data_IF_841365854162
#
_entry.id   IF_841365854162
#
_cell.length_a   1.000
_cell.length_b   1.000
_cell.length_c   1.000
_cell.angle_alpha   90.00
_cell.angle_beta   90.00
_cell.angle_gamma   90.00
#
_symmetry.space_group_name_H-M   'P 1'
#
loop_
_entity.id
_entity.type
_entity.pdbx_description
1 polymer ?
#
# COMPACT_ATOMS: atom_id res chain seq x y z
N UNK A 1 -5.62 -39.98 60.91
CA UNK A 1 -4.78 -40.17 62.10
C UNK A 1 -3.29 -39.39 61.99
N UNK A 2 -2.90 -39.48 60.62
CA UNK A 2 -1.21 -38.77 60.24
C UNK A 2 -0.99 -37.95 60.76
N UNK A 3 -1.63 -36.59 60.36
CA UNK A 3 -1.65 -35.30 60.49
C UNK A 3 -1.66 -34.63 62.00
N UNK A 4 -2.34 -35.81 62.87
CA UNK A 4 -1.99 -35.34 64.55
C UNK A 4 -1.04 -36.29 65.08
N UNK A 5 -0.38 -37.19 64.81
CA UNK A 5 0.78 -37.45 64.61
C UNK A 5 1.74 -37.23 64.42
N UNK A 6 2.22 -36.36 63.20
CA UNK A 6 3.25 -35.69 62.83
C UNK A 6 2.77 -33.75 62.45
N UNK A 7 1.94 -33.00 63.47
CA UNK A 7 1.61 -32.01 63.00
C UNK A 7 2.66 -30.77 62.15
N UNK A 8 3.74 -30.99 62.66
CA UNK A 8 4.46 -30.02 62.22
C UNK A 8 5.65 -31.07 61.24
N UNK A 9 5.34 -31.86 60.74
CA UNK A 9 6.15 -33.15 59.62
C UNK A 9 5.78 -32.87 58.17
N UNK A 10 4.39 -32.99 58.49
CA UNK A 10 3.77 -33.67 57.47
C UNK A 10 2.59 -32.61 56.81
N UNK A 11 2.17 -32.44 55.39
CA UNK A 11 0.94 -31.68 55.42
C UNK A 11 -0.01 -32.37 54.34
N UNK A 12 -1.55 -32.63 54.48
CA UNK A 12 -2.42 -33.10 54.28
C UNK A 12 -3.16 -32.67 53.18
N UNK A 13 -3.31 -33.42 51.82
CA UNK A 13 -4.05 -32.99 51.34
C UNK A 13 -5.13 -34.16 50.48
N UNK A 14 -6.22 -34.08 51.18
CA UNK A 14 -7.31 -35.33 50.84
C UNK A 14 -6.35 -36.66 51.37
N UNK A 15 -6.36 -37.49 50.44
CA UNK A 15 -6.09 -39.12 51.04
C UNK A 15 -4.35 -38.83 50.63
N UNK A 16 -3.64 -38.19 50.85
CA UNK A 16 -2.49 -38.05 50.53
C UNK A 16 -1.51 -37.35 51.64
N UNK A 17 -0.51 -37.73 51.68
CA UNK A 17 0.34 -36.48 52.84
C UNK A 17 2.08 -36.80 52.37
N UNK A 18 2.40 -35.76 52.28
CA UNK A 18 3.31 -35.44 51.70
C UNK A 18 4.67 -34.57 53.09
N UNK A 19 5.30 -34.73 53.22
CA UNK A 19 6.85 -34.05 54.01
C UNK A 19 6.27 -32.67 53.79
N UNK A 20 6.65 -31.66 54.86
CA UNK A 20 7.08 -30.23 54.66
C UNK A 20 8.36 -29.77 53.91
N UNK A 21 9.12 -30.65 54.52
CA UNK A 21 10.39 -30.53 53.82
C UNK A 21 10.50 -30.98 52.14
N UNK A 22 9.32 -31.86 51.93
CA UNK A 22 9.07 -31.99 50.25
C UNK A 22 8.55 -30.34 50.00
N UNK A 23 7.38 -30.34 50.24
CA UNK A 23 6.74 -29.25 49.93
C UNK A 23 7.27 -27.69 50.23
N UNK A 24 8.22 -27.61 50.83
CA UNK A 24 9.09 -26.17 51.31
C UNK A 24 10.07 -26.17 50.32
N UNK A 25 10.74 -27.60 49.88
CA UNK A 25 11.93 -27.41 48.69
C UNK A 25 11.00 -27.38 46.97
N UNK A 26 9.92 -27.54 46.97
CA UNK A 26 9.45 -27.72 45.74
C UNK A 26 8.30 -26.36 45.78
N UNK A 27 7.97 -25.57 46.74
CA UNK A 27 7.83 -24.30 46.48
C UNK A 27 9.06 -23.62 46.13
N UNK A 28 10.34 -23.31 46.98
CA UNK A 28 11.35 -22.95 46.64
C UNK A 28 11.67 -22.76 45.32
N UNK A 29 11.76 -24.62 44.70
CA UNK A 29 12.47 -24.77 43.52
C UNK A 29 11.55 -23.78 42.65
N UNK A 30 10.72 -24.10 42.57
CA UNK A 30 9.69 -23.25 42.12
C UNK A 30 9.09 -21.99 41.52
N UNK A 31 9.54 -20.83 42.68
CA UNK A 31 9.48 -19.85 43.43
C UNK A 31 10.24 -19.16 42.43
N UNK A 32 11.65 -20.00 42.61
CA UNK A 32 12.89 -19.88 41.69
C UNK A 32 12.97 -19.74 40.39
N UNK A 33 12.18 -20.89 39.84
CA UNK A 33 11.72 -20.63 38.30
C UNK A 33 10.91 -19.94 37.84
N UNK A 34 9.89 -19.62 38.50
CA UNK A 34 9.07 -18.47 37.69
C UNK A 34 9.86 -17.19 38.05
N UNK A 35 10.70 -16.69 38.97
CA UNK A 35 11.46 -15.36 38.52
C UNK A 35 12.20 -15.86 37.66
N UNK A 36 12.75 -16.76 37.90
CA UNK A 36 13.87 -16.85 35.75
C UNK A 36 12.91 -16.96 34.61
N UNK A 37 12.49 -17.92 34.41
CA UNK A 37 11.36 -18.36 33.63
C UNK A 37 10.25 -17.45 33.66
N UNK A 38 9.59 -16.89 31.97
CA UNK A 38 8.16 -16.07 32.53
C UNK A 38 7.50 -16.98 31.93
N UNK A 39 7.46 -18.01 31.85
CA UNK A 39 6.17 -18.83 31.48
C UNK A 39 6.96 -20.29 32.33
N UNK A 40 5.98 -20.81 32.92
CA UNK A 40 6.41 -22.25 33.61
C UNK A 40 5.32 -23.20 33.83
N UNK A 41 5.42 -24.21 33.56
CA UNK A 41 4.12 -25.44 33.76
C UNK A 41 4.41 -26.42 34.58
N UNK A 42 3.58 -25.75 36.02
CA UNK A 42 3.80 -26.82 36.86
C UNK A 42 3.55 -27.86 37.47
N UNK A 43 2.59 -27.76 36.79
CA UNK A 43 2.06 -29.38 36.48
C UNK A 43 2.98 -30.77 36.09
N UNK A 44 3.80 -30.24 34.74
CA UNK A 44 4.76 -31.25 34.39
C UNK A 44 5.74 -31.36 35.17
N UNK A 45 5.98 -30.27 36.27
CA UNK A 45 7.34 -30.17 37.07
C UNK A 45 7.15 -31.02 38.50
N UNK A 46 5.95 -31.02 38.94
CA UNK A 46 6.06 -31.85 40.31
C UNK A 46 5.52 -33.02 39.87
N UNK A 47 6.49 -34.05 40.26
CA UNK A 47 6.54 -35.40 39.87
C UNK A 47 5.25 -36.34 41.57
N UNK A 48 4.22 -36.45 40.95
CA UNK A 48 3.48 -36.58 42.50
C UNK A 48 3.53 -38.21 42.14
N UNK A 49 2.97 -39.23 42.85
CA UNK A 49 2.69 -40.61 42.85
C UNK A 49 1.89 -40.89 41.88
N UNK A 50 1.98 -41.62 40.71
CA UNK A 50 0.80 -42.12 39.43
C UNK A 50 -0.70 -42.51 40.72
N UNK A 51 -0.51 -42.73 41.59
CA UNK A 51 -1.55 -43.11 42.54
C UNK A 51 -2.62 -42.11 43.29
N UNK A 52 -1.91 -40.52 43.20
CA UNK A 52 -2.78 -39.77 44.01
C UNK A 52 -3.60 -39.45 43.07
N UNK A 53 -5.01 -39.06 43.57
CA UNK A 53 -5.88 -38.39 42.75
C UNK A 53 -5.19 -37.00 42.30
N UNK A 54 -6.39 -36.54 41.48
CA UNK A 54 -6.47 -35.28 40.84
C UNK A 54 -7.09 -34.57 41.79
N UNK A 55 -7.86 -34.62 43.01
CA UNK A 55 -7.95 -34.05 43.91
C UNK A 55 -6.96 -33.86 44.96
N UNK A 56 -6.07 -34.47 45.15
CA UNK A 56 -5.11 -34.39 45.84
C UNK A 56 -3.73 -33.80 45.21
N UNK A 57 -3.41 -33.79 43.85
CA UNK A 57 -3.20 -33.35 42.81
C UNK A 57 -2.59 -32.05 42.92
N UNK A 58 -4.48 -31.36 43.12
CA UNK A 58 -4.97 -29.99 42.80
C UNK A 58 -4.86 -29.43 43.91
N UNK A 59 -4.78 -30.42 45.24
CA UNK A 59 -4.47 -29.19 46.28
C UNK A 59 -2.90 -29.16 46.39
N UNK A 60 -2.28 -30.08 46.20
CA UNK A 60 -0.84 -29.78 46.23
C UNK A 60 -0.49 -28.43 45.62
N UNK A 61 -1.09 -28.17 44.10
CA UNK A 61 -0.68 -27.14 43.25
C UNK A 61 -1.53 -25.66 44.04
N UNK A 62 -2.68 -25.66 44.39
CA UNK A 62 -3.02 -24.57 44.74
C UNK A 62 -2.61 -24.33 45.85
N UNK A 63 -1.72 -25.00 47.31
CA UNK A 63 -0.67 -24.59 48.12
C UNK A 63 0.47 -24.20 47.92
N UNK A 64 1.03 -24.61 46.15
CA UNK A 64 2.20 -24.06 45.87
C UNK A 64 1.96 -22.59 45.35
N UNK A 65 0.80 -22.74 44.63
CA UNK A 65 0.32 -21.29 44.17
C UNK A 65 0.49 -20.34 45.03
N UNK A 66 -0.31 -20.23 45.99
CA UNK A 66 -0.68 -19.83 47.37
C UNK A 66 1.01 -19.26 47.89
N UNK A 67 1.98 -19.97 48.38
CA UNK A 67 2.96 -19.83 48.49
C UNK A 67 3.88 -18.90 47.53
N UNK A 68 3.75 -19.19 46.46
CA UNK A 68 4.56 -18.52 45.21
C UNK A 68 3.72 -17.37 45.09
N UNK A 69 2.57 -17.14 45.49
CA UNK A 69 2.25 -15.64 45.34
C UNK A 69 2.37 -14.63 46.70
N UNK A 70 2.33 -15.22 47.33
CA UNK A 70 2.94 -14.74 48.96
C UNK A 70 4.49 -13.99 48.94
N UNK A 71 5.11 -14.90 48.52
CA UNK A 71 6.47 -15.14 48.55
C UNK A 71 7.60 -14.41 47.00
N UNK A 72 6.89 -14.61 45.87
CA UNK A 72 6.97 -13.58 44.53
C UNK A 72 7.27 -12.23 44.69
N UNK A 73 8.42 -11.57 44.12
CA UNK A 73 8.90 -10.32 44.17
C UNK A 73 8.00 -9.46 43.07
N UNK A 74 7.08 -10.24 42.34
CA UNK A 74 6.73 -10.05 41.12
C UNK A 74 5.31 -10.69 40.63
N UNK A 75 3.85 -10.17 40.40
CA UNK A 75 2.92 -10.69 39.91
C UNK A 75 2.56 -11.75 39.47
N UNK A 76 2.18 -12.98 39.58
CA UNK A 76 2.00 -14.20 38.99
C UNK A 76 0.63 -14.37 38.49
N UNK A 77 0.34 -14.55 36.78
CA UNK A 77 -0.83 -15.26 36.77
C UNK A 77 -0.91 -16.61 36.58
N UNK A 78 -1.76 -17.17 37.07
CA UNK A 78 -2.13 -18.91 36.60
C UNK A 78 -3.58 -18.90 35.98
N UNK A 79 -2.56 -19.96 34.63
CA UNK A 79 -3.56 -19.36 33.56
C UNK A 79 -3.65 -21.25 33.23
N UNK A 80 -5.19 -21.73 33.69
CA UNK A 80 -5.54 -23.21 33.37
C UNK A 80 -5.50 -23.52 31.57
N UNK A 81 -4.67 -24.08 31.14
CA UNK A 81 -4.81 -24.48 29.89
C UNK A 81 -4.89 -25.85 29.50
N UNK A 82 -5.69 -26.59 28.69
CA UNK A 82 -5.84 -27.97 28.51
C UNK A 82 -5.13 -28.87 29.52
N UNK A 83 -5.41 -29.00 30.84
CA UNK A 83 -4.82 -29.66 31.53
C UNK A 83 -3.66 -29.58 32.51
N UNK A 84 -2.79 -28.12 31.99
CA UNK A 84 -1.88 -27.75 32.05
C UNK A 84 -2.34 -26.37 33.29
N UNK A 85 -1.03 -26.25 34.35
CA UNK A 85 -1.06 -25.28 34.91
C UNK A 85 -0.30 -24.40 34.97
N UNK A 86 -0.08 -23.09 33.85
CA UNK A 86 0.65 -22.31 33.51
C UNK A 86 1.11 -21.57 34.84
N UNK A 87 1.97 -20.84 35.33
CA UNK A 87 2.28 -19.98 36.15
C UNK A 87 3.30 -18.76 35.09
N UNK A 88 2.87 -17.92 35.01
CA UNK A 88 3.06 -16.81 33.67
C UNK A 88 3.60 -15.07 34.34
N UNK A 89 5.08 -14.71 34.45
CA UNK A 89 4.90 -13.29 35.07
C UNK A 89 3.45 -12.67 34.32
N UNK A 90 2.74 -11.53 35.03
CA UNK A 90 2.07 -10.46 34.81
C UNK A 90 2.69 -9.61 33.34
N UNK A 91 3.45 -8.89 33.86
CA UNK A 91 4.25 -7.87 33.30
C UNK A 91 5.00 -8.59 31.28
N UNK A 92 5.00 -10.19 31.34
CA UNK A 92 5.45 -10.68 30.15
C UNK A 92 4.39 -10.81 29.70
N UNK A 93 2.97 -11.72 30.08
CA UNK A 93 1.84 -11.89 29.30
C UNK A 93 0.89 -10.73 28.85
N UNK A 94 1.49 -9.51 29.48
CA UNK A 94 1.21 -8.27 29.02
C UNK A 94 1.67 -7.89 27.44
N UNK A 95 3.08 -8.16 27.98
CA UNK A 95 4.24 -8.00 26.61
C UNK A 95 4.20 -8.58 25.79
N UNK A 96 3.44 -9.87 26.21
CA UNK A 96 3.65 -11.02 24.83
C UNK A 96 2.50 -10.98 23.65
N UNK A 97 1.65 -10.30 24.02
CA UNK A 97 0.08 -10.24 22.79
C UNK A 97 1.24 -8.92 21.85
N UNK A 98 1.41 -7.79 22.74
CA UNK A 98 1.96 -6.89 21.89
C UNK A 98 3.16 -7.39 21.12
N UNK A 99 3.95 -8.02 21.37
CA UNK A 99 5.29 -8.90 20.57
C UNK A 99 5.03 -9.57 19.55
N UNK A 100 3.81 -10.45 19.82
CA UNK A 100 3.25 -11.49 18.81
C UNK A 100 2.68 -10.76 17.53
N UNK A 101 1.80 -9.59 17.99
CA UNK A 101 1.40 -8.37 16.85
C UNK A 101 2.17 -8.08 16.36
N UNK A 102 3.24 -7.51 17.13
CA UNK A 102 4.55 -6.59 16.10
C UNK A 102 5.10 -7.88 15.14
N UNK A 103 5.30 -8.71 15.47
CA UNK A 103 6.64 -9.87 15.10
C UNK A 103 5.34 -10.42 13.74
N UNK A 104 3.94 -10.77 14.03
CA UNK A 104 3.19 -10.97 12.39
C UNK A 104 2.99 -9.40 11.77
N UNK A 105 3.01 -8.75 12.00
CA UNK A 105 2.87 -7.69 11.53
C UNK A 105 4.74 -7.37 10.46
N UNK A 106 5.49 -7.35 11.61
CA UNK A 106 6.79 -7.73 10.58
C UNK A 106 7.06 -9.12 9.28
N UNK A 107 6.52 -9.88 9.85
CA UNK A 107 6.36 -11.21 8.91
C UNK A 107 5.10 -9.87 7.82
N UNK A 108 4.22 -9.87 8.06
CA UNK A 108 3.45 -9.22 7.10
C UNK A 108 4.33 -8.27 6.08
N UNK A 109 4.80 -7.11 6.33
CA UNK A 109 5.67 -6.68 5.62
C UNK A 109 6.41 -6.91 4.82
N UNK A 110 7.65 -8.29 5.81
CA UNK A 110 8.30 -9.07 4.62
C UNK A 110 7.94 -9.58 3.74
N UNK A 111 6.85 -10.62 3.77
CA UNK A 111 6.53 -11.25 2.98
C UNK A 111 6.00 -10.38 1.64
N UNK A 112 5.15 -9.20 2.52
CA UNK A 112 5.07 -8.03 1.17
C UNK A 112 6.08 -7.23 0.40
N UNK A 113 7.08 -7.24 0.55
CA UNK A 113 7.96 -6.50 -0.11
C UNK A 113 8.82 -7.54 -0.62
N UNK A 114 8.62 -9.06 -1.04
CA UNK A 114 9.05 -9.91 -1.69
C UNK A 114 8.01 -10.16 -2.32
N UNK A 115 6.66 -9.82 -1.93
CA UNK A 115 6.02 -10.41 -3.42
C UNK A 115 5.69 -9.24 -4.59
N UNK A 116 6.32 -10.05 -6.09
CA UNK A 116 6.78 -9.67 -7.24
C UNK A 116 5.30 -9.71 -7.77
N UNK A 117 5.00 -8.46 -8.88
CA UNK A 117 3.89 -9.06 -9.96
C UNK A 117 3.35 -9.80 -10.21
N UNK A 118 4.34 -10.51 -10.87
CA UNK A 118 3.98 -12.27 -11.17
C UNK A 118 4.24 -13.51 -9.68
N UNK A 119 3.40 -13.08 -8.57
CA UNK A 119 3.62 -13.82 -7.53
C UNK A 119 2.28 -14.01 -7.62
N UNK A 120 2.06 -15.53 -7.23
CA UNK A 120 0.92 -15.85 -6.82
C UNK A 120 0.80 -16.66 -5.73
N UNK A 121 1.60 -16.30 -4.94
CA UNK A 121 2.06 -16.81 -3.19
C UNK A 121 0.71 -16.07 -2.59
N UNK A 122 0.21 -16.74 -2.14
CA UNK A 122 -0.61 -16.42 -0.74
C UNK A 122 0.08 -15.79 0.69
N UNK A 123 -0.30 -15.02 0.93
CA UNK A 123 0.36 -13.97 2.09
C UNK A 123 -0.39 -14.94 3.28
N UNK A 124 0.61 -15.55 4.24
CA UNK A 124 -0.19 -16.24 5.25
C UNK A 124 0.82 -16.08 6.19
N UNK A 125 0.46 -15.67 7.71
CA UNK A 125 1.32 -16.01 8.98
C UNK A 125 1.91 -17.48 9.07
N UNK A 126 2.70 -17.60 9.44
CA UNK A 126 3.68 -18.80 9.15
C UNK A 126 3.82 -18.91 11.27
N UNK A 127 3.30 -19.12 11.94
CA UNK A 127 3.26 -19.59 13.29
C UNK A 127 4.25 -20.39 13.74
N UNK A 128 4.69 -21.21 12.79
CA UNK A 128 5.70 -22.55 13.70
C UNK A 128 7.38 -21.33 13.52
N UNK A 129 7.64 -20.70 12.36
CA UNK A 129 8.73 -20.02 12.18
C UNK A 129 8.50 -19.12 13.07
N UNK A 130 7.57 -18.18 13.79
CA UNK A 130 7.27 -17.12 15.30
C UNK A 130 7.51 -17.62 16.31
N UNK A 131 6.94 -18.94 16.38
CA UNK A 131 7.33 -19.58 17.83
C UNK A 131 8.31 -19.93 18.16
N UNK A 132 9.21 -20.49 17.45
CA UNK A 132 10.94 -20.76 17.29
C UNK A 132 11.57 -19.34 17.71
N UNK A 133 10.91 -18.27 16.98
CA UNK A 133 11.83 -16.73 16.83
C UNK A 133 11.22 -16.37 18.49
N UNK A 134 10.42 -16.91 18.50
CA UNK A 134 9.08 -16.04 20.41
C UNK A 134 10.64 -16.95 21.55
N UNK A 135 10.33 -18.25 21.30
CA UNK A 135 10.98 -18.91 22.09
C UNK A 135 12.63 -19.32 22.02
N UNK A 136 13.12 -18.47 21.36
CA UNK A 136 14.55 -18.36 21.04
C UNK A 136 15.60 -18.47 22.11
N UNK A 137 16.38 -19.66 22.90
CA UNK A 137 16.89 -19.99 23.50
C UNK A 137 15.87 -20.33 25.26
N UNK A 138 15.22 -20.73 24.82
CA UNK A 138 13.77 -21.02 25.80
C UNK A 138 13.68 -22.56 25.51
N UNK A 139 14.01 -23.41 26.80
CA UNK A 139 13.03 -24.95 26.82
C UNK A 139 11.76 -24.52 27.35
N UNK A 140 10.74 -24.45 26.69
CA UNK A 140 9.44 -24.52 27.23
C UNK A 140 8.66 -25.13 27.29
N UNK A 141 7.87 -25.87 28.29
CA UNK A 141 6.68 -27.06 28.32
C UNK A 141 5.92 -27.02 26.89
N UNK A 142 5.57 -28.54 26.57
CA UNK A 142 4.73 -28.49 25.57
C UNK A 142 3.22 -27.93 25.71
N UNK A 143 2.81 -27.18 27.08
CA UNK A 143 1.62 -26.92 27.00
C UNK A 143 1.99 -25.70 27.45
N UNK A 144 3.08 -24.95 27.55
CA UNK A 144 3.56 -23.46 27.44
C UNK A 144 3.49 -23.47 25.50
N UNK A 145 3.92 -23.81 24.65
CA UNK A 145 3.82 -23.99 23.58
C UNK A 145 2.81 -23.66 23.02
N UNK A 146 1.86 -24.29 23.48
CA UNK A 146 0.42 -24.83 23.01
C UNK A 146 -0.33 -23.44 23.32
N UNK A 147 -0.13 -22.86 24.48
CA UNK A 147 -0.78 -22.05 25.16
C UNK A 147 -0.29 -20.54 24.32
N UNK A 148 1.20 -20.52 23.81
CA UNK A 148 1.56 -19.24 22.90
C UNK A 148 1.16 -19.54 21.62
N UNK A 149 0.88 -21.02 20.88
CA UNK A 149 0.59 -21.07 19.50
C UNK A 149 -1.16 -20.38 19.33
N UNK A 150 -1.67 -20.80 20.39
CA UNK A 150 -3.40 -20.44 20.91
C UNK A 150 -3.47 -18.84 20.35
N UNK A 151 -2.33 -17.94 21.65
CA UNK A 151 -2.21 -16.64 21.04
C UNK A 151 -1.71 -16.46 19.89
N UNK A 152 -0.60 -16.92 19.01
CA UNK A 152 -0.32 -16.57 17.47
C UNK A 152 -1.48 -16.97 16.56
N UNK A 153 -2.62 -17.79 16.86
CA UNK A 153 -3.42 -18.18 16.33
C UNK A 153 -4.63 -16.97 16.24
N UNK A 154 -4.55 -16.30 17.63
CA UNK A 154 -5.74 -15.11 17.58
C UNK A 154 -5.21 -13.25 17.47
N UNK A 155 -4.15 -13.36 18.20
CA UNK A 155 -3.52 -12.37 18.31
C UNK A 155 -2.70 -11.91 16.83
N UNK A 156 -1.42 -13.21 17.01
CA UNK A 156 -1.23 -12.62 15.91
C UNK A 156 -1.38 -13.16 14.41
N UNK A 157 -2.23 -14.09 14.15
CA UNK A 157 -3.36 -13.65 12.62
C UNK A 157 -4.20 -12.73 12.65
N UNK A 158 -4.75 -11.76 13.43
CA UNK A 158 -5.16 -10.56 13.22
C UNK A 158 -4.31 -9.48 13.15
N UNK A 159 -3.16 -9.37 13.60
CA UNK A 159 -2.17 -8.19 13.41
C UNK A 159 -1.65 -8.53 12.22
N UNK A 160 -1.36 -9.57 11.77
CA UNK A 160 -0.89 -10.21 9.92
C UNK A 160 -1.69 -9.67 9.24
N UNK A 161 -3.25 -10.06 9.24
CA UNK A 161 -4.51 -10.02 8.43
C UNK A 161 -4.36 -8.12 8.40
N UNK A 162 -4.49 -7.81 9.71
CA UNK A 162 -4.35 -5.96 9.80
C UNK A 162 -3.38 -5.57 8.99
N UNK A 163 -2.27 -5.66 8.59
CA UNK A 163 -1.13 -4.62 8.59
C UNK A 163 -1.16 -5.18 7.00
N UNK A 164 -1.11 -6.71 6.27
CA UNK A 164 -1.70 -6.94 5.03
C UNK A 164 -2.81 -5.98 4.37
N UNK A 165 -3.64 -5.38 5.08
CA UNK A 165 -5.15 -4.57 4.60
C UNK A 165 -4.50 -3.26 4.37
N UNK A 166 -3.69 -2.87 5.72
CA UNK A 166 -3.25 -1.59 5.60
C UNK A 166 -2.15 -1.22 4.16
N UNK A 167 -1.13 -2.28 4.37
CA UNK A 167 -0.27 -2.40 3.17
C UNK A 167 -1.09 -2.05 1.54
N UNK A 168 -2.01 -3.28 1.79
CA UNK A 168 -2.82 -3.28 0.24
C UNK A 168 -3.75 -1.81 -0.06
N UNK A 169 -3.95 -1.27 1.25
CA UNK A 169 -4.80 0.32 1.23
C UNK A 169 -3.47 1.01 0.49
N UNK A 170 -2.74 1.32 1.27
CA UNK A 170 -1.63 2.24 1.10
C UNK A 170 -1.03 2.25 -0.45
N UNK A 171 -0.71 0.93 -1.12
CA UNK A 171 -0.50 0.77 -2.40
C UNK A 171 -1.05 0.55 -3.18
N UNK A 172 -2.86 0.96 -3.03
CA UNK A 172 -3.75 1.04 -4.07
C UNK A 172 -4.23 2.64 -3.77
N UNK A 173 -4.09 3.35 -2.54
CA UNK A 173 -3.77 4.71 -2.90
C UNK A 173 -2.88 5.42 -3.61
N UNK A 174 -1.99 5.11 -3.36
CA UNK A 174 -0.57 5.27 -4.28
C UNK A 174 -0.94 4.87 -5.50
N UNK A 175 -1.26 3.99 -6.05
CA UNK A 175 -1.89 3.42 -7.51
C UNK A 175 -3.05 4.56 -8.16
N UNK A 176 -3.69 4.84 -7.59
CA UNK A 176 -4.84 5.79 -7.83
C UNK A 176 -4.65 6.79 -8.26
N UNK A 177 -3.66 7.69 -7.13
CA UNK A 177 -3.43 8.64 -7.23
C UNK A 177 -2.14 8.93 -8.47
N UNK A 178 -1.19 8.08 -8.73
CA UNK A 178 -0.74 7.52 -10.06
C UNK A 178 -1.28 7.63 -11.31
N UNK A 179 -2.48 6.64 -11.34
CA UNK A 179 -3.57 6.94 -12.15
C UNK A 179 -4.23 7.98 -12.90
N UNK A 180 -4.69 8.57 -11.44
CA UNK A 180 -5.52 9.59 -11.66
C UNK A 180 -4.92 11.13 -12.31
N UNK A 181 -3.67 10.67 -11.91
CA UNK A 181 -2.60 12.12 -12.78
C UNK A 181 -2.09 11.84 -13.92
N UNK A 182 -1.39 10.49 -13.83
CA UNK A 182 -1.14 10.51 -15.21
C UNK A 182 -2.41 9.72 -16.62
N UNK A 183 -3.15 8.94 -16.02
CA UNK A 183 -4.38 8.89 -17.28
C UNK A 183 -5.65 9.55 -16.82
N UNK A 184 -6.01 9.42 -15.89
CA UNK A 184 -7.95 10.39 -16.01
C UNK A 184 -7.91 11.47 -15.88
N UNK A 185 -6.95 11.88 -15.46
CA UNK A 185 -7.55 13.51 -15.60
C UNK A 185 -6.64 14.17 -16.67
N UNK A 186 -5.55 13.51 -17.50
CA UNK A 186 -4.87 13.86 -18.95
C UNK A 186 -5.50 13.31 -19.81
N UNK A 187 -6.83 12.58 -19.95
CA UNK A 187 -7.28 12.18 -20.71
C UNK A 187 -8.50 13.13 -20.99
N UNK A 188 -9.65 13.20 -19.56
CA UNK A 188 -10.57 14.33 -19.51
C UNK A 188 -10.48 15.53 -20.03
N UNK A 189 -8.81 15.99 -19.76
CA UNK A 189 -8.83 18.04 -20.14
C UNK A 189 -8.03 18.02 -21.71
N UNK A 190 -7.57 16.26 -22.00
CA UNK A 190 -7.49 16.31 -23.35
C UNK A 190 -8.36 16.16 -24.56
N UNK A 191 -9.58 15.53 -24.16
CA UNK A 191 -11.52 15.17 -24.36
C UNK A 191 -11.80 16.55 -24.18
N UNK A 192 -11.69 17.39 -22.99
CA UNK A 192 -12.18 18.71 -23.13
C UNK A 192 -11.67 19.45 -24.29
N UNK A 193 -10.55 20.05 -24.15
CA UNK A 193 -9.61 20.41 -25.39
C UNK A 193 -9.80 20.40 -26.62
N UNK A 194 -10.31 18.88 -27.52
CA UNK A 194 -10.81 18.52 -28.50
C UNK A 194 -12.16 18.81 -28.52
N UNK A 195 -13.38 18.75 -27.55
CA UNK A 195 -14.22 18.38 -27.66
C UNK A 195 -14.90 20.30 -28.14
N UNK A 196 -14.06 21.49 -27.63
CA UNK A 196 -14.03 22.77 -27.41
C UNK A 196 -13.64 22.87 -28.97
N UNK A 197 -13.02 22.32 -30.11
CA UNK A 197 -12.75 22.89 -31.59
C UNK A 197 -14.09 22.56 -32.10
N UNK A 198 -14.48 23.67 -32.57
CA UNK A 198 -15.84 24.23 -33.83
C UNK A 198 -15.59 22.95 -34.62
N UNK A 199 -14.02 23.16 -35.65
CA UNK A 199 -13.98 22.47 -36.73
C UNK A 199 -14.49 20.60 -36.72
N UNK A 200 -15.41 20.54 -36.69
CA UNK A 200 -15.53 19.04 -36.96
C UNK A 200 -14.68 17.87 -37.67
N UNK A 201 -14.11 18.12 -38.31
CA UNK A 201 -12.94 17.28 -39.22
C UNK A 201 -11.62 17.25 -37.87
N UNK A 202 -11.02 18.55 -37.95
CA UNK A 202 -10.10 18.59 -36.97
C UNK A 202 -10.04 17.98 -35.61
N UNK A 203 -11.60 18.23 -34.90
CA UNK A 203 -11.78 17.33 -34.08
C UNK A 203 -11.82 16.22 -34.06
N UNK A 204 -12.31 15.54 -34.65
CA UNK A 204 -12.03 14.13 -35.22
C UNK A 204 -10.87 13.63 -35.27
N UNK A 205 -10.34 14.25 -36.25
CA UNK A 205 -9.18 14.20 -36.45
C UNK A 205 -7.85 13.75 -34.64
N UNK A 206 -8.24 15.01 -33.78
CA UNK A 206 -7.83 15.41 -32.65
C UNK A 206 -7.90 13.94 -31.37
N UNK A 207 -9.42 14.18 -31.25
CA UNK A 207 -9.97 12.83 -31.02
C UNK A 207 -9.63 11.15 -31.40
N UNK A 208 -8.75 11.55 -32.51
CA UNK A 208 -8.77 9.96 -33.22
C UNK A 208 -6.98 9.92 -32.31
N UNK A 209 -6.40 10.74 -32.53
CA UNK A 209 -5.08 10.78 -31.78
C UNK A 209 -4.73 10.66 -30.27
N UNK A 210 -5.93 11.50 -30.12
CA UNK A 210 -6.14 11.20 -28.35
C UNK A 210 -6.27 9.88 -27.72
N UNK A 211 -6.78 9.07 -28.76
CA UNK A 211 -6.99 7.78 -28.03
C UNK A 211 -5.63 6.70 -28.57
N UNK A 212 -5.11 7.38 -29.80
CA UNK A 212 -4.07 6.54 -30.52
C UNK A 212 -3.03 6.89 -29.06
N UNK A 213 -2.69 7.89 -28.52
CA UNK A 213 -2.06 8.58 -27.44
C UNK A 213 -2.34 7.22 -26.57
N UNK A 214 -3.31 7.64 -26.04
CA UNK A 214 -3.54 6.60 -24.77
C UNK A 214 -3.64 5.37 -24.49
N UNK A 215 -4.01 4.50 -25.54
CA UNK A 215 -3.75 3.48 -25.80
C UNK A 215 -2.27 2.56 -26.12
N UNK A 216 -1.34 3.70 -26.40
CA UNK A 216 -0.43 3.02 -27.26
C UNK A 216 0.75 3.78 -25.85
N UNK A 217 0.70 4.80 -25.15
CA UNK A 217 1.96 5.74 -24.51
C UNK A 217 1.19 5.90 -23.46
N UNK A 218 0.37 6.10 -23.26
CA UNK A 218 -0.19 6.72 -21.62
C UNK A 218 -0.58 5.78 -20.68
N UNK A 219 -1.35 4.93 -21.05
CA UNK A 219 -2.04 3.79 -19.93
C UNK A 219 -0.53 3.08 -19.79
N UNK A 220 0.25 1.81 -20.87
CA UNK A 220 1.35 1.43 -20.86
C UNK A 220 2.28 1.80 -20.09
N UNK A 221 2.78 3.17 -20.49
CA UNK A 221 3.92 3.55 -19.65
C UNK A 221 3.64 3.96 -18.38
N UNK A 222 1.90 4.16 -17.68
CA UNK A 222 1.62 4.08 -16.50
C UNK A 222 1.28 2.71 -15.74
N UNK A 223 1.04 1.80 -16.26
CA UNK A 223 1.11 0.54 -15.93
C UNK A 223 2.71 -0.07 -15.58
N UNK A 224 3.43 -0.02 -16.28
CA UNK A 224 5.31 -0.12 -16.13
C UNK A 224 5.85 0.65 -15.66
N UNK A 225 5.36 1.84 -15.31
CA UNK A 225 5.77 2.58 -13.61
C UNK A 225 5.09 1.91 -12.08
N UNK A 226 3.88 1.33 -12.32
CA UNK A 226 3.10 1.07 -11.39
C UNK A 226 3.93 -0.34 -11.35
N UNK A 227 4.13 -1.03 -12.05
CA UNK A 227 4.87 -2.12 -11.61
C UNK A 227 6.33 -2.07 -11.21
N UNK A 228 7.27 -1.01 -11.67
CA UNK A 228 8.38 -0.85 -11.52
C UNK A 228 8.51 -0.11 -10.25
N UNK A 229 7.43 0.16 -9.15
CA UNK A 229 6.97 1.04 -8.14
C UNK A 229 6.96 -0.23 -7.27
N UNK A 230 5.95 -1.56 -7.30
CA UNK A 230 5.68 -2.58 -6.95
C UNK A 230 4.03 -2.20 -6.37
N UNK A 231 3.62 -1.57 -7.38
CA UNK A 231 2.03 -1.15 -6.55
C UNK A 231 0.90 -2.16 -7.05
N UNK A 232 1.65 -2.96 -8.31
CA UNK A 232 0.50 -4.30 -8.50
C UNK A 232 0.41 -5.47 -7.78
N UNK A 233 1.05 -5.43 -6.59
CA UNK A 233 1.03 -6.24 -5.93
C UNK A 233 -0.48 -7.04 -5.73
N UNK A 234 -1.37 -6.79 -4.92
CA UNK A 234 -2.45 -6.85 -4.71
C UNK A 234 -3.52 -7.63 -5.69
N UNK A 235 -4.36 -9.00 -5.61
CA UNK A 235 -4.80 -10.40 -6.67
C UNK A 235 -5.64 -9.18 -7.28
N UNK A 236 -6.63 -8.48 -6.18
CA UNK A 236 -7.91 -7.57 -6.35
C UNK A 236 -7.62 -6.45 -7.52
N UNK A 237 -6.44 -6.10 -7.42
CA UNK A 237 -5.62 -4.87 -8.32
C UNK A 237 -5.15 -5.45 -9.69
N UNK A 238 -4.33 -6.58 -9.57
CA UNK A 238 -4.24 -6.62 -10.63
C UNK A 238 -5.18 -7.54 -12.04
N UNK A 239 -5.76 -8.17 -11.11
CA UNK A 239 -7.70 -9.03 -11.94
C UNK A 239 -8.20 -7.28 -12.51
N UNK A 240 -7.95 -6.40 -12.16
CA UNK A 240 -8.92 -5.22 -12.34
C UNK A 240 -7.59 -4.82 -13.32
N UNK A 241 -6.74 -4.34 -13.27
CA UNK A 241 -5.72 -3.92 -14.23
C UNK A 241 -5.35 -4.95 -15.44
N UNK A 242 -5.40 -6.29 -15.36
CA UNK A 242 -6.18 -6.88 -16.55
C UNK A 242 -7.48 -7.48 -17.51
N UNK A 243 -8.14 -7.27 -16.67
CA UNK A 243 -9.76 -6.28 -16.88
C UNK A 243 -9.14 -5.47 -17.70
N UNK A 244 -8.76 -4.37 -17.64
CA UNK A 244 -8.56 -3.15 -18.46
C UNK A 244 -7.59 -3.18 -19.44
N UNK A 245 -6.89 -3.83 -19.56
CA UNK A 245 -6.27 -4.46 -20.37
C UNK A 245 -6.37 -4.96 -21.60
N UNK A 246 -7.43 -6.07 -21.35
CA UNK A 246 -8.06 -6.63 -21.66
C UNK A 246 -9.11 -6.10 -22.23
N UNK A 247 -10.06 -5.07 -21.72
CA UNK A 247 -11.21 -3.91 -22.63
C UNK A 247 -10.19 -3.28 -23.40
N UNK A 248 -9.43 -2.67 -23.26
CA UNK A 248 -8.36 -1.72 -24.48
C UNK A 248 -7.59 -2.33 -25.11
N UNK A 249 -8.25 -4.35 -25.39
CA UNK A 249 -7.10 -4.75 -26.46
C UNK A 249 -5.42 -4.51 -26.40
N UNK A 250 -5.21 -3.89 -25.32
CA UNK A 250 -3.44 -3.97 -24.84
C UNK A 250 -2.45 -4.56 -25.01
N UNK A 251 -3.00 -6.35 -24.95
CA UNK A 251 -2.49 -7.02 -25.09
C UNK A 251 -1.88 -8.01 -26.44
N UNK A 252 -2.95 -7.38 -27.14
CA UNK A 252 -3.03 -8.18 -28.44
C UNK A 252 -1.63 -7.05 -29.41
N UNK A 253 -1.28 -7.88 -29.95
CA UNK A 253 0.02 -7.16 -31.55
C UNK A 253 -0.82 -6.24 -32.58
N UNK A 254 -1.70 -5.84 -32.13
CA UNK A 254 -3.53 -4.76 -33.25
C UNK A 254 -3.11 -4.23 -32.46
N UNK A 255 -2.76 -3.00 -31.78
CA UNK A 255 -3.34 -2.10 -31.02
C UNK A 255 -3.87 -1.05 -31.92
N UNK A 256 -3.58 -1.43 -33.62
CA UNK A 256 -4.30 -0.78 -35.20
C UNK A 256 -5.43 -0.88 -35.17
N UNK A 257 -6.28 -1.90 -34.49
CA UNK A 257 -7.53 -2.20 -34.94
C UNK A 257 -8.34 -0.72 -33.55
N UNK A 258 -8.95 0.22 -34.81
CA UNK A 258 -10.09 1.54 -33.97
C UNK A 258 -10.88 0.84 -33.17
N UNK A 259 -10.96 1.71 -31.96
CA UNK A 259 -11.42 1.14 -30.91
C UNK A 259 -12.31 2.43 -30.58
N UNK A 260 -13.55 2.18 -30.33
CA UNK A 260 -14.48 3.60 -30.34
C UNK A 260 -14.45 4.38 -29.16
N UNK A 261 -14.04 5.95 -29.18
CA UNK A 261 -13.54 6.88 -28.24
C UNK A 261 -14.68 6.82 -27.11
N UNK A 262 -16.07 6.40 -27.17
CA UNK A 262 -17.18 6.06 -26.11
C UNK A 262 -16.79 4.97 -25.42
N UNK A 263 -16.11 3.44 -25.96
CA UNK A 263 -15.61 2.45 -25.24
C UNK A 263 -14.51 3.09 -24.53
N UNK A 264 -13.32 3.38 -24.94
CA UNK A 264 -12.32 3.95 -24.01
C UNK A 264 -12.91 4.77 -22.89
N UNK A 265 -13.50 6.05 -23.61
CA UNK A 265 -14.18 6.33 -21.83
C UNK A 265 -14.75 5.85 -21.06
N UNK A 266 -16.13 4.86 -21.37
CA UNK A 266 -16.33 4.15 -20.56
C UNK A 266 -15.49 2.87 -19.92
N UNK A 267 -14.69 2.88 -19.87
CA UNK A 267 -13.96 1.86 -19.81
C UNK A 267 -12.62 2.71 -18.62
N UNK A 268 -12.58 3.58 -19.03
CA UNK A 268 -11.77 4.67 -18.47
C UNK A 268 -12.21 5.29 -16.90
N UNK A 269 -13.22 5.30 -17.33
CA UNK A 269 -14.17 6.04 -16.41
C UNK A 269 -14.77 4.81 -15.60
N UNK A 270 -15.07 3.76 -15.85
CA UNK A 270 -15.69 2.54 -15.12
C UNK A 270 -14.42 2.35 -14.19
N UNK A 271 -13.28 2.06 -14.78
CA UNK A 271 -11.82 1.77 -14.03
C UNK A 271 -11.45 2.52 -13.06
N UNK A 272 -11.62 4.53 -12.74
CA UNK A 272 -11.40 5.35 -12.31
C UNK A 272 -12.26 5.26 -10.75
N UNK A 273 -13.88 4.68 -11.46
CA UNK A 273 -14.60 4.58 -10.52
C UNK A 273 -13.97 3.65 -9.72
N UNK A 274 -13.60 2.31 -9.77
CA UNK A 274 -13.10 1.74 -8.97
C UNK A 274 -11.51 1.69 -8.02
N UNK A 275 -11.04 2.75 -8.86
CA UNK A 275 -10.25 2.83 -7.76
C UNK A 275 -10.22 3.69 -6.82
N UNK A 276 -10.58 5.25 -7.18
CA UNK A 276 -10.99 6.29 -6.31
C UNK A 276 -12.57 7.30 -6.94
N UNK A 277 -13.19 7.25 -5.72
CA UNK A 277 -13.81 8.20 -5.65
C UNK A 277 -13.62 9.48 -5.35
N UNK A 278 -12.32 10.19 -5.21
CA UNK A 278 -11.84 11.25 -5.07
C UNK A 278 -11.77 12.34 -6.31
N UNK A 279 -12.45 13.74 -5.90
CA UNK A 279 -12.35 14.31 -7.57
C UNK A 279 -11.32 15.01 -7.53
N UNK A 280 -10.07 15.37 -7.97
CA UNK A 280 -10.09 16.67 -8.45
C UNK A 280 -9.71 17.30 -9.28
N UNK A 281 -10.49 18.32 -8.94
CA UNK A 281 -10.73 19.35 -9.85
C UNK A 281 -9.93 20.03 -11.19
N UNK A 282 -10.91 19.51 -11.76
CA UNK A 282 -10.22 19.29 -13.28
C UNK A 282 -9.55 20.86 -13.95
N UNK A 283 -9.69 21.86 -13.00
CA UNK A 283 -9.21 23.28 -13.30
C UNK A 283 -7.69 23.12 -12.67
N UNK A 284 -7.59 22.65 -11.53
CA UNK A 284 -6.73 22.71 -11.04
C UNK A 284 -5.46 21.67 -11.78
N UNK A 285 -5.92 21.09 -12.24
CA UNK A 285 -5.35 20.16 -13.31
C UNK A 285 -5.01 20.74 -13.98
N UNK A 286 -5.68 21.38 -14.70
CA UNK A 286 -5.57 22.35 -16.09
C UNK A 286 -4.21 23.55 -16.00
N UNK A 287 -4.31 24.21 -14.56
CA UNK A 287 -3.40 25.22 -14.25
C UNK A 287 -2.26 24.17 -14.24
N UNK A 288 -2.03 23.12 -13.11
CA UNK A 288 -0.56 22.37 -13.68
C UNK A 288 0.04 22.74 -14.14
N UNK A 289 -1.09 21.78 -15.68
CA UNK A 289 -0.46 21.22 -16.76
C UNK A 289 0.56 22.68 -17.68
N UNK A 290 -0.66 24.05 -17.73
CA UNK A 290 -0.16 25.06 -18.53
C UNK A 290 1.25 25.20 -17.67
N UNK A 291 1.31 25.04 -16.16
CA UNK A 291 2.67 25.38 -15.77
C UNK A 291 3.24 24.83 -15.91
N UNK A 292 3.68 23.51 -16.25
CA UNK A 292 4.68 22.43 -16.68
C UNK A 292 4.54 22.72 -18.04
N UNK A 293 4.06 22.99 -19.10
CA UNK A 293 3.79 23.32 -20.64
C UNK A 293 5.12 24.75 -20.72
N UNK A 294 4.73 25.74 -19.52
CA UNK A 294 5.54 26.88 -19.70
C UNK A 294 6.48 26.82 -19.15
N UNK A 295 6.92 25.54 -18.34
CA UNK A 295 8.47 25.15 -17.84
C UNK A 295 9.12 24.48 -18.82
N UNK A 296 8.26 23.57 -20.04
CA UNK A 296 8.77 22.99 -21.02
C UNK A 296 9.62 24.34 -21.97
N UNK A 297 8.28 25.16 -22.48
CA UNK A 297 8.68 26.11 -23.37
C UNK A 297 9.98 27.08 -22.88
N UNK A 298 9.84 26.96 -21.50
CA UNK A 298 11.63 27.98 -21.22
C UNK A 298 12.87 26.86 -20.59
N UNK A 299 12.43 25.36 -20.74
CA UNK A 299 13.60 24.57 -21.00
C UNK A 299 14.04 23.88 -22.12
N UNK A 300 13.30 24.48 -23.18
CA UNK A 300 13.27 23.91 -24.34
C UNK A 300 14.40 24.55 -25.13
N UNK A 301 15.04 25.57 -24.78
CA UNK A 301 16.25 26.36 -24.68
C UNK A 301 17.41 25.55 -25.31
N UNK A 302 17.53 24.45 -24.93
CA UNK A 302 18.83 23.51 -25.32
C UNK A 302 18.23 23.11 -26.52
N UNK A 303 17.27 22.63 -27.26
CA UNK A 303 16.35 22.07 -28.73
C UNK A 303 16.60 22.85 -29.72
N UNK A 304 17.11 22.38 -30.97
CA UNK A 304 16.88 22.70 -32.17
C UNK A 304 15.44 22.56 -32.72
N UNK A 305 14.43 22.13 -31.68
CA UNK A 305 13.26 21.64 -32.02
C UNK A 305 12.27 22.78 -32.55
N UNK A 306 12.19 24.11 -33.74
CA UNK A 306 11.13 25.17 -33.83
C UNK A 306 9.74 24.50 -33.63
N UNK A 307 9.36 23.08 -34.61
CA UNK A 307 8.06 23.02 -34.59
C UNK A 307 7.38 22.33 -33.58
N UNK A 308 7.90 22.12 -32.34
CA UNK A 308 7.99 21.69 -30.91
C UNK A 308 7.75 22.93 -30.00
N UNK A 309 8.26 23.79 -30.45
CA UNK A 309 8.31 25.31 -29.66
C UNK A 309 7.15 25.89 -29.95
N UNK A 310 6.93 25.75 -31.12
CA UNK A 310 6.06 26.54 -31.95
C UNK A 310 4.32 26.01 -31.47
N UNK A 311 4.46 24.82 -31.60
CA UNK A 311 2.83 23.45 -31.15
C UNK A 311 3.14 23.95 -29.67
N UNK A 312 3.75 23.94 -28.97
CA UNK A 312 3.80 24.05 -27.46
C UNK A 312 3.23 25.97 -27.42
N UNK A 313 3.41 26.28 -27.91
CA UNK A 313 2.69 27.95 -28.10
C UNK A 313 1.66 27.98 -28.58
N UNK A 314 0.79 27.47 -29.35
CA UNK A 314 -0.50 27.51 -29.65
C UNK A 314 -1.22 26.54 -28.89
N UNK A 315 -0.68 25.69 -28.13
CA UNK A 315 -1.59 24.70 -27.34
C UNK A 315 -1.91 25.78 -26.01
N UNK A 316 -0.34 26.38 -25.67
CA UNK A 316 -0.83 27.50 -24.27
C UNK A 316 -1.95 28.40 -25.04
N UNK A 317 -1.82 29.49 -25.89
CA UNK A 317 -2.55 30.33 -26.21
C UNK A 317 -4.13 29.43 -26.68
N UNK A 318 -4.22 28.49 -27.01
CA UNK A 318 -5.69 27.70 -27.08
C UNK A 318 -6.37 27.53 -25.92
N UNK A 319 -5.94 26.75 -24.66
CA UNK A 319 -6.05 26.39 -23.68
C UNK A 319 -6.32 27.78 -22.61
N UNK A 320 -6.21 29.05 -23.08
CA UNK A 320 -6.63 30.64 -22.63
C UNK A 320 -7.58 30.36 -22.86
N UNK A 321 -8.55 30.15 -24.05
CA UNK A 321 -9.86 30.24 -24.34
C UNK A 321 -10.93 29.18 -24.28
N UNK A 322 -10.28 27.72 -23.82
CA UNK A 322 -10.93 26.88 -23.40
C UNK A 322 -10.86 26.40 -22.17
N UNK A 323 -11.97 25.44 -21.55
CA UNK A 323 -11.71 24.70 -20.44
C UNK A 323 -10.45 23.70 -20.25
N UNK A 324 -10.27 23.04 -21.52
CA UNK A 324 -9.42 21.84 -21.72
C UNK A 324 -7.76 22.34 -22.44
N UNK A 325 -7.35 21.52 -22.53
CA UNK A 325 -5.91 21.30 -23.57
C UNK A 325 -5.75 20.71 -24.72
N UNK A 326 -5.57 20.62 -25.91
CA UNK A 326 -5.40 19.92 -27.32
C UNK A 326 -4.19 19.42 -27.03
N UNK A 327 -4.46 17.69 -27.18
CA UNK A 327 -3.09 16.79 -27.32
C UNK A 327 -3.27 17.04 -29.06
N UNK A 328 -1.69 17.43 -28.87
CA UNK A 328 -1.44 17.31 -30.92
C UNK A 328 -0.30 16.70 -31.06
N UNK A 329 0.35 17.09 -32.73
CA UNK A 329 1.53 16.98 -32.67
C UNK A 329 1.73 18.18 -33.96
N UNK A 330 3.02 18.22 -34.70
CA UNK A 330 3.05 19.11 -34.86
C UNK A 330 2.47 19.75 -36.50
N UNK A 331 1.79 18.76 -37.07
CA UNK A 331 0.92 18.16 -38.16
C UNK A 331 -0.26 19.45 -38.11
N UNK A 332 -0.45 19.69 -36.75
CA UNK A 332 -1.66 20.29 -36.32
C UNK A 332 -1.62 21.59 -36.31
N UNK A 333 -0.51 22.22 -35.74
CA UNK A 333 -0.03 23.41 -35.34
C UNK A 333 -0.36 24.41 -36.28
N UNK A 334 -0.38 24.48 -37.50
CA UNK A 334 -1.37 25.89 -38.30
C UNK A 334 -2.52 25.49 -38.10
N UNK A 335 -3.29 24.41 -38.07
CA UNK A 335 -4.86 24.47 -37.99
C UNK A 335 -5.06 25.06 -36.87
N UNK A 336 -4.77 24.67 -35.63
CA UNK A 336 -4.77 24.80 -34.48
C UNK A 336 -4.34 26.54 -34.26
N UNK A 337 -3.86 27.09 -34.81
CA UNK A 337 -3.18 28.45 -34.56
C UNK A 337 -4.42 28.83 -35.61
N UNK A 338 -5.38 28.54 -37.03
CA UNK A 338 -6.09 29.24 -37.42
C UNK A 338 -7.60 29.56 -36.10
N UNK A 339 -7.60 28.55 -35.22
CA UNK A 339 -8.81 28.58 -33.92
C UNK A 339 -8.85 29.97 -33.58
N UNK A 340 -7.13 30.23 -32.70
CA UNK A 340 -7.12 32.00 -32.34
C UNK A 340 -6.91 32.82 -33.32
N UNK A 341 -7.25 32.92 -34.83
CA UNK A 341 -8.10 34.24 -35.12
C UNK A 341 -9.24 34.87 -34.99
N UNK A 342 -8.96 36.39 -34.19
CA UNK A 342 -10.11 36.76 -33.96
C UNK A 342 -10.51 36.70 -32.06
N UNK A 343 -9.22 35.81 -31.66
CA UNK A 343 -9.37 35.59 -30.43
C UNK A 343 -8.47 36.04 -29.50
N UNK A 344 -7.03 36.25 -30.30
CA UNK A 344 -5.88 36.92 -30.03
C UNK A 344 -6.09 38.32 -31.11
N UNK A 345 -5.02 39.40 -30.51
CA UNK A 345 -5.31 40.38 -31.05
C UNK A 345 -4.29 40.31 -32.48
N UNK A 346 -4.92 41.24 -33.49
CA UNK A 346 -4.44 41.02 -35.06
C UNK A 346 -2.59 41.83 -34.89
N UNK A 347 -2.15 41.79 -33.87
CA UNK A 347 -0.45 41.92 -33.74
C UNK A 347 -0.40 40.88 -33.36
N UNK A 348 -0.85 40.17 -32.23
CA UNK A 348 -0.21 39.26 -31.77
C UNK A 348 -0.58 37.53 -32.88
N UNK A 349 -1.64 37.82 -33.55
CA UNK A 349 -1.45 36.48 -34.63
C UNK A 349 -0.91 36.93 -35.66
N UNK A 350 -0.59 38.45 -36.07
CA UNK A 350 0.46 38.65 -37.32
C UNK A 350 2.10 37.89 -36.88
N UNK A 351 2.34 38.32 -35.56
CA UNK A 351 3.64 37.47 -35.27
C UNK A 351 3.61 35.79 -34.79
N UNK A 352 2.40 35.49 -34.85
CA UNK A 352 1.73 34.27 -34.97
C UNK A 352 2.63 33.27 -36.47
N UNK A 353 1.62 34.07 -37.13
CA UNK A 353 2.18 33.57 -38.54
C UNK A 353 3.52 33.96 -39.30
N UNK A 354 4.15 34.92 -38.61
CA UNK A 354 5.66 35.31 -38.92
C UNK A 354 6.48 33.58 -38.61
N UNK A 355 6.09 33.61 -36.89
CA UNK A 355 6.80 32.74 -36.75
C UNK A 355 6.62 30.92 -36.55
N UNK A 356 5.18 30.95 -37.71
CA UNK A 356 4.88 29.31 -38.54
C UNK A 356 5.71 29.15 -39.95
N UNK A 357 6.22 30.33 -40.51
CA UNK A 357 6.97 30.49 -41.78
C UNK A 357 8.26 30.47 -41.31
N UNK A 358 8.62 31.24 -40.35
CA UNK A 358 10.22 30.89 -39.60
C UNK A 358 10.15 28.93 -39.18
N UNK A 359 9.65 28.48 -38.72
CA UNK A 359 9.47 27.30 -38.27
C UNK A 359 9.72 26.28 -39.03
N UNK A 360 8.53 26.24 -40.03
CA UNK A 360 8.21 25.52 -41.58
C UNK A 360 9.23 26.10 -42.19
N UNK A 361 9.87 26.74 -42.43
CA UNK A 361 11.23 27.02 -43.57
C UNK A 361 12.41 26.57 -42.96
N UNK A 362 12.51 26.26 -41.42
CA UNK A 362 13.72 25.73 -40.46
C UNK A 362 14.97 26.85 -40.06
N UNK A 363 14.47 28.08 -40.05
CA UNK A 363 15.12 29.41 -40.39
C UNK A 363 14.80 30.10 -38.58
N UNK A 364 13.75 29.05 -37.85
CA UNK A 364 13.63 29.78 -36.62
C UNK A 364 14.92 29.47 -35.89
N UNK A 365 15.50 30.86 -35.59
CA UNK A 365 16.67 31.08 -34.98
C UNK A 365 16.49 31.46 -33.75
N UNK A 366 17.53 31.97 -32.50
CA UNK A 366 17.07 32.51 -31.44
C UNK A 366 16.40 32.95 -31.21
N UNK A 367 16.12 34.38 -31.96
CA UNK A 367 14.76 35.64 -31.68
C UNK A 367 14.19 34.87 -32.23
N UNK A 368 13.47 33.98 -33.13
CA UNK A 368 12.05 33.46 -33.03
C UNK A 368 11.69 32.52 -31.95
N UNK A 369 12.76 31.93 -31.12
CA UNK A 369 12.50 31.53 -30.26
C UNK A 369 12.08 32.08 -28.69
N UNK A 370 13.02 33.28 -28.36
CA UNK A 370 12.66 33.99 -27.27
C UNK A 370 11.63 34.88 -27.69
N UNK A 371 10.92 34.88 -29.20
CA UNK A 371 9.80 35.66 -29.20
C UNK A 371 8.56 34.53 -28.87
N UNK A 372 8.55 32.96 -29.25
CA UNK A 372 7.86 31.87 -28.92
C UNK A 372 7.52 32.09 -27.33
N UNK A 373 8.91 32.43 -26.55
CA UNK A 373 8.83 32.32 -25.13
C UNK A 373 8.32 33.24 -24.44
N UNK A 374 8.47 34.82 -24.97
CA UNK A 374 7.71 35.89 -24.67
C UNK A 374 6.29 35.63 -25.14
N UNK A 375 5.82 35.15 -25.83
CA UNK A 375 4.74 35.23 -26.35
C UNK A 375 3.54 34.01 -25.22
N UNK A 376 4.51 33.20 -25.10
CA UNK A 376 3.67 32.01 -23.71
C UNK A 376 3.84 32.70 -22.80
N UNK A 377 4.44 33.82 -22.12
CA UNK A 377 4.78 34.21 -21.06
C UNK A 377 4.15 35.51 -20.71
N UNK A 378 3.81 36.42 -21.55
CA UNK A 378 3.27 37.85 -21.59
C UNK A 378 1.94 37.42 -21.89
N UNK A 379 1.49 36.39 -22.17
CA UNK A 379 -0.77 35.92 -22.36
C UNK A 379 -0.40 34.98 -20.43
N UNK A 380 0.54 34.45 -19.97
CA UNK A 380 0.20 34.12 -18.53
C UNK A 380 0.46 34.75 -17.33
N UNK A 381 0.23 36.45 -17.81
CA UNK A 381 0.22 37.27 -16.45
C UNK A 381 -0.81 37.82 -16.03
N UNK A 382 -1.65 37.98 -16.77
CA UNK A 382 -3.42 38.04 -16.61
C UNK A 382 -4.41 36.80 -16.44
N UNK A 383 -3.88 35.86 -15.45
CA UNK A 383 -4.44 34.49 -15.38
C UNK A 383 -4.52 34.58 -14.09
#
# INVERSE_FOLDING_TARGET
MIRNLYPEQVIVFEEMAVSKSWFDKHVELELDRVTKTPLIDLRERIVVPSEASEKALSGILGAIKAAISDAAPMEVEYIPHDGAWLAAQEDWLDQLDSVIAERAAQQAQKQWNQLTPDSDVELALDPAGLLETLTAGQVLASSAQDFIKGKLDETGKTAFDTEISRLSAESLETFSALWRDRVDTRFQRYRLGADAIPDAKLREQLLELLQTHVRAELIPETLSRAEAQGLLRGKKLKKSVEKLKASLELDGKDTTTPLALETLTSTLNKFATKLCPSTTSLAAAKTAHLTDLHQTIRALDRDKDGPRLFLALVVVLLAKYQDGVVYATGKFAPKLMRLLKGRVSEEVYGRLERLKEGVKSGKAGREEREEMKELAAADGADA
#
